data_IF_698658071766
#
_entry.id   IF_698658071766
#
_cell.length_a   1.000
_cell.length_b   1.000
_cell.length_c   1.000
_cell.angle_alpha   90.00
_cell.angle_beta   90.00
_cell.angle_gamma   90.00
#
_symmetry.space_group_name_H-M   'P 1'
#
loop_
_entity.id
_entity.type
_entity.pdbx_description
1 polymer ?
#
# COMPACT_ATOMS: atom_id res chain seq x y z
N UNK A 1 -23.93 36.32 -15.68
CA UNK A 1 -23.71 36.80 -14.22
C UNK A 1 -23.40 35.01 -13.82
N UNK A 2 -24.43 34.02 -14.19
CA UNK A 2 -24.57 32.90 -13.34
C UNK A 2 -23.36 31.82 -13.84
N UNK A 3 -22.49 32.54 -14.80
CA UNK A 3 -21.29 31.55 -15.12
C UNK A 3 -19.85 31.92 -14.51
N UNK A 4 -19.75 32.92 -14.20
CA UNK A 4 -18.90 33.58 -13.42
C UNK A 4 -18.17 33.20 -12.52
N UNK A 5 -19.33 33.09 -11.48
CA UNK A 5 -19.16 32.47 -10.11
C UNK A 5 -19.45 30.70 -9.96
N UNK A 6 -19.57 30.20 -11.04
CA UNK A 6 -18.67 28.84 -11.58
C UNK A 6 -17.61 28.91 -11.31
N UNK A 7 -16.93 29.27 -11.99
CA UNK A 7 -15.13 29.70 -12.52
C UNK A 7 -14.92 29.92 -11.81
N UNK A 8 -15.05 30.94 -10.89
CA UNK A 8 -14.89 31.82 -9.84
C UNK A 8 -14.29 30.24 -7.92
N UNK A 9 -15.74 29.63 -7.89
CA UNK A 9 -15.83 28.76 -7.19
C UNK A 9 -14.93 27.48 -7.33
N UNK A 10 -14.17 27.11 -9.03
CA UNK A 10 -13.67 25.85 -9.32
C UNK A 10 -12.19 26.41 -8.69
N UNK A 11 -12.21 27.66 -8.91
CA UNK A 11 -10.56 28.19 -8.94
C UNK A 11 -9.97 28.44 -7.22
N UNK A 12 -11.39 28.40 -6.49
CA UNK A 12 -11.30 28.67 -5.56
C UNK A 12 -10.62 27.32 -4.42
N UNK A 13 -11.10 25.94 -5.31
CA UNK A 13 -11.36 24.23 -4.90
C UNK A 13 -10.13 23.72 -5.07
N UNK A 14 -9.84 24.43 -6.41
CA UNK A 14 -8.15 23.93 -7.10
C UNK A 14 -6.81 24.60 -6.32
N UNK A 15 -7.09 25.68 -5.97
CA UNK A 15 -5.93 26.24 -5.07
C UNK A 15 -6.26 25.99 -3.62
N UNK A 16 -7.34 25.09 -3.18
CA UNK A 16 -6.72 24.61 -1.20
C UNK A 16 -6.22 23.21 -1.49
N UNK A 17 -5.92 22.77 -2.38
CA UNK A 17 -6.24 21.17 -2.43
C UNK A 17 -4.73 21.26 -2.87
N UNK A 18 -3.94 22.08 -3.53
CA UNK A 18 -2.22 22.53 -3.52
C UNK A 18 -1.97 23.12 -2.17
N UNK A 19 -2.62 23.65 -1.70
CA UNK A 19 -2.13 24.07 -0.30
C UNK A 19 -1.99 22.88 1.11
N UNK A 20 -3.18 22.04 0.92
CA UNK A 20 -3.02 20.84 2.16
C UNK A 20 -1.70 20.26 1.37
N UNK A 21 -1.45 19.34 0.38
CA UNK A 21 -0.15 19.03 -0.17
C UNK A 21 0.73 19.55 0.65
N UNK A 22 0.92 20.84 0.26
CA UNK A 22 2.21 21.86 0.81
C UNK A 22 2.78 21.89 2.23
N UNK A 23 1.60 21.67 3.14
CA UNK A 23 1.33 21.87 4.31
C UNK A 23 2.14 20.76 4.82
N UNK A 24 1.36 19.03 4.44
CA UNK A 24 1.74 17.82 5.05
C UNK A 24 3.40 17.51 4.98
N UNK A 25 3.66 18.46 3.82
CA UNK A 25 5.17 18.22 3.62
C UNK A 25 6.02 19.21 3.97
N UNK A 26 5.44 20.19 4.21
CA UNK A 26 6.23 20.77 5.05
C UNK A 26 6.32 20.38 6.07
N UNK A 27 5.52 20.03 7.26
CA UNK A 27 5.56 18.81 8.33
C UNK A 27 6.69 18.33 8.38
N UNK A 28 6.55 17.14 7.64
CA UNK A 28 7.73 16.29 7.13
C UNK A 28 9.06 16.48 6.97
N UNK A 29 9.36 17.45 6.09
CA UNK A 29 10.36 18.36 6.20
C UNK A 29 11.52 19.12 7.54
N UNK A 30 10.06 19.50 8.51
CA UNK A 30 10.52 19.99 9.61
C UNK A 30 11.08 19.05 10.46
N UNK A 31 10.10 17.99 10.49
CA UNK A 31 10.46 16.85 11.26
C UNK A 31 11.79 16.19 10.93
N UNK A 32 12.45 16.24 9.96
CA UNK A 32 13.58 15.48 9.06
C UNK A 32 14.53 16.89 9.69
N UNK A 33 14.35 17.75 9.31
CA UNK A 33 15.59 18.68 10.09
C UNK A 33 15.61 18.89 11.42
N UNK A 34 14.47 18.51 12.09
CA UNK A 34 14.95 18.14 13.87
C UNK A 34 15.90 16.69 13.80
N UNK A 35 15.08 15.77 13.52
CA UNK A 35 16.28 14.73 13.24
C UNK A 35 17.31 14.65 13.42
N UNK A 36 18.15 15.62 11.70
CA UNK A 36 19.10 15.83 11.42
C UNK A 36 20.00 16.81 12.33
N UNK A 37 19.53 17.58 12.91
CA UNK A 37 19.81 18.16 13.93
C UNK A 37 19.86 17.32 15.71
N UNK A 38 19.77 16.19 15.29
CA UNK A 38 19.76 15.66 16.83
C UNK A 38 18.90 15.71 17.95
N UNK A 39 17.39 16.54 17.40
CA UNK A 39 16.58 17.23 18.61
C UNK A 39 16.04 15.82 18.64
N UNK A 40 15.30 14.67 17.74
CA UNK A 40 14.18 13.62 18.03
C UNK A 40 15.51 12.44 17.66
N UNK A 41 15.34 11.80 18.63
CA UNK A 41 15.97 9.84 18.32
C UNK A 41 14.95 9.22 17.15
N UNK A 42 15.44 8.32 16.38
CA UNK A 42 14.77 7.69 15.37
C UNK A 42 12.97 7.22 16.12
N UNK A 43 13.28 6.94 17.08
CA UNK A 43 12.02 6.42 16.83
C UNK A 43 10.54 7.70 17.60
N UNK A 44 11.21 8.63 18.45
CA UNK A 44 10.68 10.10 18.33
C UNK A 44 9.97 9.99 16.91
N UNK A 45 11.00 10.90 16.29
CA UNK A 45 11.07 11.13 14.44
C UNK A 45 10.14 10.36 13.47
N UNK A 46 10.13 9.01 13.87
CA UNK A 46 8.92 7.95 13.53
C UNK A 46 7.77 8.22 13.82
N UNK A 47 7.62 8.33 15.56
CA UNK A 47 6.38 8.44 15.91
C UNK A 47 5.84 9.73 15.89
N UNK A 48 6.14 10.47 15.01
CA UNK A 48 6.18 12.03 15.01
C UNK A 48 5.68 12.11 13.66
N UNK A 49 6.20 11.77 12.86
CA UNK A 49 5.64 11.55 11.33
C UNK A 49 4.70 11.02 10.94
N UNK A 50 4.43 9.66 12.06
CA UNK A 50 2.84 8.77 11.90
C UNK A 50 1.47 10.06 12.53
N UNK A 51 2.01 10.50 13.47
CA UNK A 51 0.90 10.71 14.81
C UNK A 51 0.66 12.65 14.10
N UNK A 52 1.72 12.81 13.88
CA UNK A 52 1.55 14.73 13.85
C UNK A 52 1.72 14.98 12.30
N UNK A 53 2.44 14.30 11.57
CA UNK A 53 2.42 14.57 9.51
C UNK A 53 1.73 13.91 9.02
N UNK A 54 0.88 13.13 9.91
CA UNK A 54 -0.25 11.93 9.01
C UNK A 54 0.67 11.14 8.09
N UNK A 55 2.30 10.59 7.66
CA UNK A 55 3.03 10.21 7.06
C UNK A 55 2.00 8.30 6.63
N UNK A 56 2.43 8.10 5.33
CA UNK A 56 1.81 7.47 4.59
C UNK A 56 3.08 6.16 4.36
N UNK A 57 4.82 6.82 4.46
CA UNK A 57 5.93 6.18 3.80
C UNK A 57 5.69 6.49 2.63
N UNK A 58 7.43 6.11 1.98
CA UNK A 58 7.34 6.19 0.83
C UNK A 58 6.87 5.14 -0.28
N UNK A 59 5.90 5.23 -0.91
CA UNK A 59 5.22 4.23 -1.87
C UNK A 59 4.82 3.31 -1.44
N UNK A 60 4.36 2.10 -2.38
CA UNK A 60 4.13 0.58 -2.24
C UNK A 60 5.67 0.20 -2.98
N UNK A 61 5.67 -0.82 -1.68
CA UNK A 61 6.90 -1.92 -2.25
C UNK A 61 6.18 -3.24 -1.85
N UNK A 62 6.48 -4.30 -2.15
CA UNK A 62 6.03 -5.61 -2.90
C UNK A 62 7.28 -6.66 -2.67
N UNK A 63 7.76 -6.76 -2.04
CA UNK A 63 9.19 -7.92 -1.97
C UNK A 63 8.71 -9.24 -2.06
N UNK A 64 9.20 -10.06 -3.06
CA UNK A 64 8.93 -11.58 -3.02
C UNK A 64 10.17 -12.21 -2.06
N UNK A 65 9.63 -13.05 -0.79
CA UNK A 65 10.29 -13.62 -0.14
C UNK A 65 10.50 -14.90 -0.51
N UNK A 66 9.26 -15.65 -1.08
CA UNK A 66 10.06 -16.95 -1.49
C UNK A 66 9.06 -17.42 -2.05
N UNK A 67 9.36 -18.92 -3.04
CA UNK A 67 8.15 -19.70 -3.52
C UNK A 67 7.70 -20.76 -2.98
N UNK A 68 6.53 -21.26 -2.90
CA UNK A 68 6.08 -22.29 -2.28
C UNK A 68 4.95 -23.21 -3.45
N UNK A 69 5.20 -24.47 -3.43
CA UNK A 69 4.34 -25.17 -3.87
C UNK A 69 3.28 -26.13 -2.78
N UNK A 70 2.50 -27.29 -3.57
CA UNK A 70 1.98 -28.55 -2.81
C UNK A 70 1.01 -28.11 -1.25
N UNK A 71 1.90 -28.69 -0.52
CA UNK A 71 1.02 -28.74 0.63
C UNK A 71 0.14 -26.94 1.39
N UNK A 72 1.68 -26.24 1.17
CA UNK A 72 1.21 -24.60 1.53
C UNK A 72 0.34 -24.49 0.84
N UNK A 73 0.30 -24.17 -0.33
CA UNK A 73 -1.11 -24.09 -1.00
C UNK A 73 -2.21 -24.54 -0.56
N UNK A 74 -2.34 -26.01 -0.61
CA UNK A 74 -3.67 -26.46 -0.14
C UNK A 74 -4.31 -25.42 1.46
N UNK A 75 -3.25 -25.39 2.17
CA UNK A 75 -3.51 -24.52 3.62
C UNK A 75 -4.20 -23.18 3.16
N UNK A 76 -3.32 -22.28 2.16
CA UNK A 76 -3.94 -20.86 1.93
C UNK A 76 -5.00 -20.82 1.05
N UNK A 77 -5.36 -22.03 0.41
CA UNK A 77 -6.70 -22.61 -0.57
C UNK A 77 -7.69 -22.70 0.36
N UNK A 78 -7.79 -23.18 1.50
CA UNK A 78 -9.27 -23.25 2.40
C UNK A 78 -9.68 -22.26 2.66
N UNK A 79 -9.08 -21.07 2.81
CA UNK A 79 -9.44 -19.49 2.83
C UNK A 79 -9.68 -18.81 1.55
N UNK A 80 -9.47 -18.94 0.74
CA UNK A 80 -10.07 -18.70 -1.06
C UNK A 80 -11.11 -19.52 -1.46
N UNK A 81 -12.18 -18.83 -1.06
CA UNK A 81 -13.29 -19.85 -1.70
C UNK A 81 -13.66 -19.77 -3.70
N UNK A 82 -12.39 -19.32 -3.90
CA UNK A 82 -11.92 -19.05 -5.65
C UNK A 82 -11.32 -20.33 -5.99
N UNK A 83 -11.54 -21.75 -5.75
CA UNK A 83 -10.73 -22.85 -6.96
C UNK A 83 -11.05 -22.11 -8.32
N UNK A 84 -9.39 -22.48 -8.86
CA UNK A 84 -9.35 -22.17 -10.03
C UNK A 84 -9.34 -20.80 -10.70
N UNK A 85 -8.77 -19.68 -10.01
CA UNK A 85 -8.47 -18.49 -10.63
C UNK A 85 -6.41 -18.08 -9.87
N UNK A 86 -6.58 -17.68 -10.38
CA UNK A 86 -4.93 -16.47 -10.06
C UNK A 86 -5.97 -15.65 -9.26
N UNK A 87 -4.95 -15.57 -8.04
CA UNK A 87 -5.80 -15.11 -6.94
C UNK A 87 -4.59 -14.06 -5.53
N UNK A 88 -4.83 -13.02 -5.54
CA UNK A 88 -4.30 -12.57 -4.39
C UNK A 88 -5.05 -12.18 -2.64
N UNK A 89 -4.47 -12.66 -1.73
CA UNK A 89 -4.96 -12.86 -0.80
C UNK A 89 -4.46 -12.58 0.12
N UNK A 90 -4.88 -11.89 1.87
CA UNK A 90 -4.01 -11.42 2.71
C UNK A 90 -4.52 -12.30 3.63
N UNK A 91 -4.25 -12.97 4.70
CA UNK A 91 -4.58 -13.67 5.39
C UNK A 91 -4.80 -12.69 6.76
N UNK A 92 -5.37 -13.63 7.90
CA UNK A 92 -5.37 -12.78 9.36
C UNK A 92 -4.83 -12.71 9.86
N UNK A 93 -3.41 -13.16 10.39
CA UNK A 93 -2.26 -12.98 10.74
C UNK A 93 -1.57 -12.44 10.00
N UNK A 94 -2.05 -11.34 9.32
CA UNK A 94 -1.30 -10.53 8.10
C UNK A 94 -0.06 -9.38 8.47
N UNK A 95 -0.02 -9.15 9.47
CA UNK A 95 0.76 -8.45 10.33
C UNK A 95 2.77 -9.00 10.33
N UNK A 96 3.69 -8.85 10.01
CA UNK A 96 4.85 -9.16 10.16
C UNK A 96 5.60 -8.61 10.71
N UNK A 97 6.29 -8.67 12.19
CA UNK A 97 7.56 -7.85 12.43
C UNK A 97 8.88 -8.59 11.97
N UNK A 98 9.72 -7.68 11.33
CA UNK A 98 10.81 -7.73 11.53
C UNK A 98 11.98 -7.16 12.05
N UNK A 99 12.61 -7.91 13.64
CA UNK A 99 13.02 -6.88 14.40
C UNK A 99 12.34 -5.72 14.52
N UNK A 100 12.63 -4.81 15.57
CA UNK A 100 12.11 -3.65 16.28
C UNK A 100 11.38 -2.94 15.58
N UNK A 101 11.60 -2.28 14.58
CA UNK A 101 11.24 -1.48 13.72
C UNK A 101 10.62 -1.62 12.35
N UNK A 102 10.95 -2.86 11.94
CA UNK A 102 10.14 -3.30 10.32
C UNK A 102 8.84 -3.98 10.74
N UNK A 103 7.66 -3.58 10.05
CA UNK A 103 6.51 -4.23 10.21
C UNK A 103 6.19 -4.43 8.57
N UNK A 104 5.39 -5.23 7.93
CA UNK A 104 4.88 -5.28 6.89
C UNK A 104 3.64 -6.64 6.58
N UNK A 105 3.07 -6.11 5.58
CA UNK A 105 1.83 -6.82 5.21
C UNK A 105 2.22 -8.09 4.46
N UNK A 106 2.09 -9.74 5.05
CA UNK A 106 1.90 -10.63 4.09
C UNK A 106 0.97 -10.72 4.03
N UNK A 107 1.15 -11.54 2.18
CA UNK A 107 0.41 -11.56 1.22
C UNK A 107 0.74 -12.45 0.40
N UNK A 108 -0.29 -13.08 0.22
CA UNK A 108 0.20 -14.36 -0.68
C UNK A 108 -0.76 -14.21 -1.96
N UNK A 109 0.04 -14.42 -3.17
CA UNK A 109 -0.27 -14.65 -4.87
C UNK A 109 -0.35 -15.94 -5.09
N UNK A 110 -1.43 -16.11 -5.31
CA UNK A 110 -1.72 -17.85 -6.01
C UNK A 110 -2.47 -17.94 -7.23
N UNK A 111 -1.89 -19.21 -7.46
CA UNK A 111 -2.41 -19.55 -8.97
C UNK A 111 -2.53 -20.48 -8.59
N UNK A 112 -4.38 -20.96 -8.83
CA UNK A 112 -4.90 -21.90 -9.06
C UNK A 112 -5.07 -22.39 -10.65
N UNK A 113 -4.68 -21.95 -11.30
CA UNK A 113 -4.90 -22.35 -12.56
C UNK A 113 -4.32 -23.42 -13.29
N UNK A 114 -4.50 -23.95 -14.25
CA UNK A 114 -3.66 -25.41 -14.58
C UNK A 114 -2.69 -24.67 -15.41
N UNK A 115 -2.47 -23.62 -15.97
CA UNK A 115 -1.20 -23.13 -16.47
C UNK A 115 -0.05 -22.21 -15.59
N UNK A 116 0.89 -22.12 -16.38
CA UNK A 116 1.97 -20.93 -15.79
C UNK A 116 1.45 -19.44 -15.72
N UNK A 117 1.76 -18.82 -15.29
CA UNK A 117 1.55 -17.47 -14.74
C UNK A 117 2.84 -16.80 -15.16
N UNK A 118 3.06 -15.53 -16.12
CA UNK A 118 4.02 -14.74 -15.90
C UNK A 118 4.20 -13.92 -15.26
N UNK A 119 4.88 -13.50 -13.80
CA UNK A 119 4.84 -12.17 -12.86
C UNK A 119 5.73 -10.79 -13.00
N UNK A 120 5.58 -9.86 -13.22
CA UNK A 120 6.61 -8.55 -13.69
C UNK A 120 7.25 -9.01 -12.41
N UNK A 121 9.06 -8.67 -12.30
CA UNK A 121 9.86 -8.41 -11.23
C UNK A 121 10.66 -7.53 -11.82
N UNK A 122 10.68 -6.83 -10.43
CA UNK A 122 11.68 -5.69 -10.54
C UNK A 122 12.94 -5.67 -8.86
N UNK A 123 14.05 -6.68 -9.39
CA UNK A 123 15.17 -6.86 -8.87
C UNK A 123 14.10 -8.05 -7.49
N UNK A 124 14.11 -8.18 -6.48
CA UNK A 124 13.77 -8.26 -5.51
C UNK A 124 12.38 -8.06 -4.98
N UNK A 125 11.75 -7.23 -5.64
CA UNK A 125 10.44 -6.87 -5.92
C UNK A 125 9.38 -7.24 -6.86
N UNK A 126 7.91 -7.45 -6.68
CA UNK A 126 6.93 -7.52 -7.63
C UNK A 126 6.51 -6.29 -8.21
N UNK A 127 6.63 -5.65 -9.38
CA UNK A 127 5.73 -4.87 -9.90
C UNK A 127 4.19 -4.41 -9.92
N UNK A 128 3.68 -3.24 -10.39
CA UNK A 128 1.93 -3.48 -10.66
C UNK A 128 1.15 -3.56 -9.77
N UNK A 129 1.77 -3.03 -8.21
CA UNK A 129 0.90 -3.40 -7.31
C UNK A 129 -0.10 -2.38 -6.83
N UNK A 130 -1.05 -1.90 -6.30
CA UNK A 130 -1.47 -0.83 -5.49
C UNK A 130 -2.26 -0.97 -4.75
N UNK A 131 -2.21 0.06 -3.62
CA UNK A 131 -2.91 -0.42 -2.00
C UNK A 131 -4.15 0.47 -2.21
N UNK A 132 -5.54 0.41 -1.16
CA UNK A 132 -6.99 1.26 -1.07
C UNK A 132 -7.28 0.75 -0.07
N UNK A 133 -7.70 1.88 0.33
CA UNK A 133 -8.79 2.52 1.59
C UNK A 133 -10.11 2.34 1.24
N UNK A 134 -10.78 2.29 2.31
CA UNK A 134 -12.29 2.40 2.00
C UNK A 134 -13.36 3.92 2.77
N UNK A 135 -13.23 5.00 2.39
CA UNK A 135 -13.56 6.24 3.00
C UNK A 135 -15.08 6.59 2.72
N UNK A 136 -16.29 6.54 3.59
CA UNK A 136 -17.46 7.07 3.22
C UNK A 136 -17.87 6.17 2.10
N UNK A 137 -17.92 4.59 1.96
CA UNK A 137 -17.99 3.62 1.10
C UNK A 137 -17.21 3.54 -0.38
N UNK A 138 -16.56 4.40 -0.32
CA UNK A 138 -15.29 4.70 -1.74
C UNK A 138 -14.33 4.43 -1.87
N UNK A 139 -14.26 3.42 -2.71
CA UNK A 139 -11.92 2.94 -2.35
C UNK A 139 -11.57 3.90 -2.88
N UNK A 140 -10.46 4.27 -2.58
CA UNK A 140 -9.05 5.32 -2.68
C UNK A 140 -7.99 4.83 -2.49
N UNK A 141 -7.57 5.12 -3.71
CA UNK A 141 -6.02 4.63 -3.91
C UNK A 141 -4.92 5.03 -3.62
N UNK A 142 -4.22 5.08 -2.37
CA UNK A 142 -3.50 5.40 -1.56
C UNK A 142 -1.64 5.70 -1.69
N UNK A 143 -1.73 4.44 -2.72
CA UNK A 143 0.00 4.43 -3.22
C UNK A 143 0.06 3.28 -4.19
N UNK A 144 0.82 3.44 -5.17
CA UNK A 144 1.05 2.66 -6.04
C UNK A 144 2.77 2.27 -6.08
N UNK A 145 3.31 1.20 -7.04
CA UNK A 145 4.26 0.63 -6.50
C UNK A 145 5.19 1.30 -8.08
N UNK A 146 5.55 2.56 -7.32
CA UNK A 146 6.81 3.25 -8.37
C UNK A 146 7.69 2.33 -8.62
N UNK A 147 7.92 2.21 -10.29
CA UNK A 147 9.06 1.91 -10.75
C UNK A 147 10.44 3.22 -10.51
N UNK A 148 11.47 2.23 -10.10
CA UNK A 148 12.49 3.33 -9.79
C UNK A 148 13.05 3.82 -11.23
N UNK A 149 13.62 4.92 -10.54
CA UNK A 149 14.03 6.32 -12.00
C UNK A 149 15.46 5.47 -12.15
N UNK A 150 16.45 4.82 -11.55
CA UNK A 150 17.70 4.53 -11.38
C UNK A 150 17.98 2.77 -11.27
N UNK A 151 18.93 2.00 -12.11
CA UNK A 151 19.30 0.64 -12.16
C UNK A 151 18.65 -0.12 -12.06
N UNK A 152 17.19 -0.45 -12.19
CA UNK A 152 16.61 -1.76 -11.93
C UNK A 152 16.44 -2.56 -12.80
N UNK A 153 16.36 -4.08 -12.74
CA UNK A 153 16.47 -5.33 -13.54
C UNK A 153 15.12 -5.28 -13.62
N UNK A 154 14.72 -5.51 -14.64
CA UNK A 154 13.38 -5.50 -14.77
C UNK A 154 13.06 -7.31 -15.73
N UNK A 155 12.46 -8.08 -14.90
CA UNK A 155 12.60 -9.64 -15.62
C UNK A 155 11.06 -10.25 -15.39
N UNK A 156 10.54 -11.58 -15.69
CA UNK A 156 9.40 -12.29 -15.60
C UNK A 156 9.84 -13.49 -14.74
N UNK A 157 9.56 -13.43 -13.37
CA UNK A 157 9.19 -14.91 -12.62
C UNK A 157 8.13 -15.81 -13.23
N UNK A 158 8.04 -17.24 -13.25
CA UNK A 158 7.40 -18.03 -13.18
C UNK A 158 6.44 -18.35 -12.35
N UNK A 159 4.78 -18.33 -11.50
CA UNK A 159 4.31 -19.03 -11.25
C UNK A 159 3.55 -20.13 -11.86
N UNK A 160 4.12 -21.19 -11.58
CA UNK A 160 3.66 -22.24 -12.10
C UNK A 160 2.07 -22.99 -11.56
N UNK A 161 1.04 -23.88 -12.27
CA UNK A 161 0.13 -24.57 -11.45
C UNK A 161 0.08 -24.65 -10.34
N UNK A 162 -0.98 -24.02 -9.19
CA UNK A 162 -1.32 -24.41 -8.21
C UNK A 162 0.33 -23.90 -7.24
N UNK A 163 1.34 -23.33 -7.70
CA UNK A 163 2.11 -22.13 -7.05
C UNK A 163 1.83 -21.12 -6.22
N UNK A 164 2.30 -20.40 -5.23
CA UNK A 164 1.78 -19.70 -4.23
C UNK A 164 3.60 -18.91 -4.33
N UNK A 165 3.40 -17.58 -4.49
CA UNK A 165 4.35 -16.45 -3.89
C UNK A 165 3.97 -15.83 -3.16
N UNK A 166 5.42 -15.99 -1.64
CA UNK A 166 5.04 -15.03 -0.29
C UNK A 166 5.60 -13.44 -0.69
N UNK A 167 4.57 -12.79 -0.22
CA UNK A 167 5.22 -11.39 -0.16
C UNK A 167 4.99 -10.67 0.54
N UNK A 168 5.96 -9.54 0.75
CA UNK A 168 6.08 -8.43 2.09
C UNK A 168 5.57 -7.22 1.67
N UNK A 169 4.44 -6.36 1.84
CA UNK A 169 4.08 -5.30 1.26
C UNK A 169 4.90 -4.12 2.62
N UNK A 170 5.54 -3.32 2.00
CA UNK A 170 5.85 -2.53 3.43
C UNK A 170 4.33 -1.56 3.69
N UNK A 171 4.67 -1.39 5.29
CA UNK A 171 3.67 -1.08 6.03
C UNK A 171 3.75 0.47 6.34
N UNK A 172 2.23 1.36 6.27
CA UNK A 172 2.02 2.51 6.45
C UNK A 172 1.57 2.44 7.98
N UNK A 173 1.94 1.83 8.86
CA UNK A 173 1.74 2.09 9.86
C UNK A 173 0.04 1.61 10.98
N UNK A 174 -0.16 0.56 9.88
CA UNK A 174 -1.94 0.66 10.03
C UNK A 174 -2.62 -0.37 10.88
N UNK A 175 -1.71 -0.48 12.19
CA UNK A 175 -1.79 -1.34 13.66
C UNK A 175 -2.49 -0.92 14.63
N UNK A 176 -1.57 0.31 14.60
CA UNK A 176 -1.23 1.52 16.08
C UNK A 176 -2.54 2.64 16.02
N UNK A 177 -2.87 2.74 15.00
CA UNK A 177 -4.04 3.96 15.04
C UNK A 177 -5.68 3.77 15.83
N UNK A 178 -6.16 4.64 15.42
CA UNK A 178 -7.62 4.51 16.71
C UNK A 178 -8.85 4.54 15.10
N UNK A 179 -8.34 5.03 13.91
CA UNK A 179 -8.94 4.99 13.03
C UNK A 179 -8.83 3.78 12.55
N UNK A 180 -10.48 3.11 12.25
CA UNK A 180 -10.20 1.61 11.46
C UNK A 180 -10.94 2.42 9.97
N UNK A 181 -10.46 1.65 8.90
CA UNK A 181 -10.82 1.79 7.18
C UNK A 181 -10.66 0.20 7.49
N UNK A 182 -11.50 -0.21 6.12
CA UNK A 182 -11.26 -1.33 5.20
C UNK A 182 -10.53 -0.55 4.25
N UNK A 183 -9.33 -2.00 3.86
CA UNK A 183 -7.98 -2.17 3.26
C UNK A 183 -8.08 -3.08 2.26
N UNK A 184 -7.70 -2.93 1.26
CA UNK A 184 -7.22 -3.98 0.24
C UNK A 184 -6.05 -3.75 -0.97
N UNK A 185 -5.52 -4.94 -1.58
CA UNK A 185 -4.49 -4.44 -2.43
C UNK A 185 -4.75 -4.96 -3.67
N UNK A 186 -4.95 -4.48 -4.58
CA UNK A 186 -4.58 -5.36 -6.03
C UNK A 186 -3.44 -5.36 -6.48
N UNK A 187 -3.58 -5.89 -7.37
CA UNK A 187 -2.16 -6.39 -8.73
C UNK A 187 -2.62 -6.49 -9.90
N UNK A 188 -2.29 -5.55 -10.97
CA UNK A 188 -2.64 -5.37 -11.72
C UNK A 188 -1.83 -6.44 -13.08
N UNK A 189 -2.35 -7.43 -13.30
CA UNK A 189 -1.25 -8.08 -14.74
C UNK A 189 -2.18 -8.21 -16.10
N UNK A 190 -1.36 -7.88 -16.93
CA UNK A 190 -1.89 -7.03 -18.56
C UNK A 190 -3.03 -6.78 -18.61
N UNK A 191 -3.21 -5.81 -17.63
CA UNK A 191 -4.61 -4.93 -17.52
C UNK A 191 -5.79 -5.35 -16.45
N UNK A 192 -5.39 -6.78 -16.32
CA UNK A 192 -6.72 -7.44 -15.58
C UNK A 192 -6.28 -7.00 -14.18
N UNK A 193 -7.11 -6.17 -13.37
CA UNK A 193 -7.27 -6.50 -12.11
C UNK A 193 -7.62 -7.76 -10.85
N UNK A 194 -6.44 -7.58 -10.46
CA UNK A 194 -6.80 -9.34 -9.31
C UNK A 194 -6.81 -8.43 -7.96
N UNK A 195 -7.70 -8.06 -7.16
CA UNK A 195 -8.22 -7.64 -5.38
C UNK A 195 -7.75 -8.85 -4.64
N UNK A 196 -7.36 -8.43 -3.77
CA UNK A 196 -7.10 -9.12 -1.98
C UNK A 196 -8.73 -9.14 -1.26
N UNK A 197 -9.05 -10.01 -0.80
CA UNK A 197 -9.97 -9.70 0.25
C UNK A 197 -9.91 -8.44 1.13
N UNK A 198 -11.21 -7.75 1.60
CA UNK A 198 -10.83 -6.75 2.55
C UNK A 198 -10.26 -7.00 3.94
N UNK A 199 -9.39 -6.23 4.45
CA UNK A 199 -9.33 -6.54 5.84
C UNK A 199 -9.65 -4.82 6.32
N UNK A 200 -9.67 -4.93 7.99
CA UNK A 200 -10.02 -3.87 8.61
C UNK A 200 -8.13 -3.32 8.59
N UNK A 201 -7.87 -1.87 9.02
CA UNK A 201 -6.78 -1.42 9.37
C UNK A 201 -6.85 -0.42 10.00
N UNK A 202 -6.13 0.17 11.24
CA UNK A 202 -6.15 0.89 12.17
C UNK A 202 -4.97 1.94 11.90
N UNK A 203 -5.56 3.27 11.12
CA UNK A 203 -4.83 4.18 10.88
C UNK A 203 -4.81 5.81 12.22
N UNK A 204 -3.62 6.50 12.09
CA UNK A 204 -3.54 7.66 13.02
C UNK A 204 -4.51 8.22 12.42
N UNK A 205 -5.09 9.32 13.55
CA UNK A 205 -6.36 10.44 12.73
C UNK A 205 -5.71 11.46 11.70
N UNK A 206 -4.34 11.44 11.82
CA UNK A 206 -4.08 12.85 10.98
C UNK A 206 -3.55 12.32 9.67
N UNK A 207 -3.22 10.43 9.62
CA UNK A 207 -2.82 10.09 8.35
C UNK A 207 -4.24 9.98 7.63
N UNK A 208 -5.33 9.48 8.45
CA UNK A 208 -7.17 9.75 7.95
C UNK A 208 -7.14 11.08 7.20
N UNK A 209 -6.99 12.37 8.10
CA UNK A 209 -7.13 13.61 7.76
C UNK A 209 -6.34 13.63 6.68
N UNK A 210 -4.99 13.56 6.22
CA UNK A 210 -4.13 13.55 5.26
C UNK A 210 -4.94 12.95 3.96
N UNK A 211 -4.96 11.93 4.14
CA UNK A 211 -5.67 11.11 2.70
C UNK A 211 -7.53 11.62 2.57
N UNK A 212 -7.80 12.27 3.28
CA UNK A 212 -9.23 12.96 3.42
C UNK A 212 -8.89 13.99 2.59
N UNK A 213 -7.65 14.62 3.09
CA UNK A 213 -7.73 16.40 2.88
C UNK A 213 -6.63 15.98 0.98
N UNK A 214 -6.08 14.91 0.56
CA UNK A 214 -5.99 14.39 -0.68
C UNK A 214 -6.95 14.12 -1.87
N UNK A 215 -7.88 13.80 -1.45
CA UNK A 215 -8.46 13.16 -2.26
C UNK A 215 -10.05 14.35 -3.07
N UNK A 216 -10.01 15.42 -1.80
CA UNK A 216 -10.60 16.75 -2.64
C UNK A 216 -9.95 17.66 -3.63
#
# INVERSE_FOLDING_TARGET
MKVFVLWLAALLVLCSTGFAQSAWREKENALWADYNAKKLTLEEWNHKLLTEAGSLGAGLTVWFNEQKSGDTVSIVSRHIKQANKFALYIPEDWNIHDGKYASYIRMYLVNFLDFTIYIPRMDATVDNFSDYIKINNTWYKIRDNEKSRCGNSYYKSKLGPRGLYVLNVNSIHQEKGSEKVKYKITFDLNGKKIESNEIEISLYPNQLKRLMGELH
#
